data_IF_141109398154
#
_entry.id   IF_141109398154
#
_cell.length_a   1.000
_cell.length_b   1.000
_cell.length_c   1.000
_cell.angle_alpha   90.00
_cell.angle_beta   90.00
_cell.angle_gamma   90.00
#
_symmetry.space_group_name_H-M   'P 1'
#
loop_
_entity.id
_entity.type
_entity.pdbx_description
1 polymer ?
#
# COMPACT_ATOMS: atom_id res chain seq x y z
N UNK A 1 0.53 -8.43 -20.90
CA UNK A 1 0.97 -8.81 -19.73
C UNK A 1 1.05 -10.55 -19.57
N UNK A 2 2.14 -10.70 -19.41
CA UNK A 2 2.12 -12.44 -19.01
C UNK A 2 1.15 -12.73 -17.53
N UNK A 3 1.53 -14.20 -17.29
CA UNK A 3 0.94 -14.40 -15.82
C UNK A 3 2.03 -14.27 -15.19
N UNK A 4 1.15 -13.25 -13.86
CA UNK A 4 2.72 -12.95 -13.03
C UNK A 4 3.18 -14.00 -12.34
N UNK A 5 2.26 -14.72 -12.00
CA UNK A 5 2.84 -16.17 -11.95
C UNK A 5 4.17 -17.25 -12.44
N UNK A 6 4.06 -17.04 -14.03
CA UNK A 6 4.86 -17.50 -14.57
C UNK A 6 6.31 -16.71 -15.15
N UNK A 7 5.78 -15.60 -14.55
CA UNK A 7 6.99 -14.32 -15.08
C UNK A 7 7.38 -13.44 -14.43
N UNK A 8 7.44 -13.89 -12.96
CA UNK A 8 8.08 -12.96 -12.15
C UNK A 8 9.13 -12.07 -12.18
N UNK A 9 10.47 -12.66 -12.48
CA UNK A 9 11.66 -12.41 -13.01
C UNK A 9 11.45 -11.26 -13.63
N UNK A 10 10.26 -11.00 -14.85
CA UNK A 10 10.45 -9.56 -15.67
C UNK A 10 9.41 -8.46 -15.17
N UNK A 11 9.08 -8.92 -14.45
CA UNK A 11 7.97 -7.63 -14.24
C UNK A 11 8.34 -6.63 -13.54
N UNK A 12 8.27 -5.25 -13.78
CA UNK A 12 8.31 -4.38 -13.18
C UNK A 12 8.26 -3.97 -12.01
N UNK A 13 8.71 -3.00 -11.32
CA UNK A 13 8.08 -2.43 -10.17
C UNK A 13 6.48 -1.76 -10.45
N UNK A 14 6.32 -1.18 -11.18
CA UNK A 14 4.97 -0.61 -11.92
C UNK A 14 4.02 -1.67 -12.24
N UNK A 15 4.91 -2.89 -12.83
CA UNK A 15 3.70 -3.71 -13.60
C UNK A 15 3.37 -4.86 -12.30
N UNK A 16 4.15 -4.88 -10.90
CA UNK A 16 3.35 -4.89 -9.77
C UNK A 16 2.05 -4.36 -9.06
N UNK A 17 2.79 -2.96 -9.09
CA UNK A 17 1.85 -2.17 -8.25
C UNK A 17 0.67 -1.61 -9.24
N UNK A 18 0.43 -2.70 -11.20
CA UNK A 18 -0.30 -1.92 -11.47
C UNK A 18 -1.36 -3.40 -11.00
N UNK A 19 -0.84 -4.26 -11.35
CA UNK A 19 -1.69 -6.30 -11.05
C UNK A 19 -2.00 -5.73 -9.76
N UNK A 20 -1.17 -5.26 -8.50
CA UNK A 20 -2.19 -5.19 -7.55
C UNK A 20 -3.01 -4.32 -6.89
N UNK A 21 -3.14 -3.18 -7.67
CA UNK A 21 -4.16 -1.83 -7.36
C UNK A 21 -5.20 -2.29 -8.67
N UNK A 22 -5.12 -3.15 -9.40
CA UNK A 22 -6.33 -3.31 -10.50
C UNK A 22 -6.92 -4.57 -10.67
N UNK A 23 -6.09 -5.43 -10.78
CA UNK A 23 -5.88 -6.80 -10.81
C UNK A 23 -6.61 -7.79 -9.74
N UNK A 24 -5.73 -7.58 -8.87
CA UNK A 24 -6.11 -8.26 -7.57
C UNK A 24 -6.72 -8.45 -6.78
N UNK A 25 -7.64 -6.92 -6.49
CA UNK A 25 -9.39 -6.60 -6.19
C UNK A 25 -10.53 -7.82 -6.87
N UNK A 26 -10.38 -7.85 -7.83
CA UNK A 26 -11.62 -8.84 -8.68
C UNK A 26 -11.06 -10.42 -8.64
N UNK A 27 -9.92 -10.67 -8.89
CA UNK A 27 -9.39 -11.95 -8.90
C UNK A 27 -9.33 -12.65 -7.38
N UNK A 28 -8.66 -11.55 -6.66
CA UNK A 28 -8.97 -11.77 -4.60
C UNK A 28 -10.46 -11.83 -4.43
N UNK A 29 -11.32 -11.47 -4.69
CA UNK A 29 -12.93 -11.64 -4.12
C UNK A 29 -13.07 -12.99 -4.17
N UNK A 30 -13.49 -12.86 -2.82
CA UNK A 30 -14.36 -14.55 -2.43
C UNK A 30 -13.21 -15.56 -2.33
N UNK A 31 -12.26 -15.09 -2.56
CA UNK A 31 -10.87 -15.70 -2.28
C UNK A 31 -10.33 -15.56 -1.28
N UNK A 32 -9.85 -14.30 -0.72
CA UNK A 32 -9.62 -13.99 0.71
C UNK A 32 -10.92 -14.05 1.72
N UNK A 33 -10.39 -14.58 3.13
CA UNK A 33 -11.38 -14.28 4.25
C UNK A 33 -11.61 -13.10 4.66
N UNK A 34 -12.72 -12.53 4.46
CA UNK A 34 -12.84 -11.41 5.47
C UNK A 34 -12.26 -11.47 7.17
N UNK A 35 -11.66 -10.40 7.85
CA UNK A 35 -11.25 -9.04 7.89
C UNK A 35 -9.84 -9.36 6.69
N UNK A 36 -9.10 -9.96 5.92
CA UNK A 36 -7.98 -9.50 5.39
C UNK A 36 -8.28 -8.97 3.58
N UNK A 37 -9.25 -9.16 3.62
CA UNK A 37 -9.88 -8.95 1.98
C UNK A 37 -10.35 -7.33 1.76
N UNK A 38 -10.90 -6.95 3.20
CA UNK A 38 -11.38 -5.53 3.69
C UNK A 38 -9.97 -4.86 3.76
N UNK A 39 -9.10 -5.44 4.52
CA UNK A 39 -7.89 -5.04 4.82
C UNK A 39 -6.96 -4.31 3.70
N UNK A 40 -6.85 -5.60 2.48
CA UNK A 40 -6.39 -5.26 1.55
C UNK A 40 -6.62 -4.33 -0.08
N UNK A 41 -7.97 -4.34 0.65
CA UNK A 41 -8.83 -3.17 -0.47
C UNK A 41 -8.47 -2.05 0.03
N UNK A 42 -8.81 -1.75 1.63
CA UNK A 42 -8.12 -0.49 1.72
C UNK A 42 -6.81 -0.26 1.69
N UNK A 43 -5.67 -1.03 1.82
CA UNK A 43 -4.41 -0.63 1.24
C UNK A 43 -4.80 -0.29 -0.20
N UNK A 44 -5.46 -0.89 -1.61
CA UNK A 44 -5.05 -0.85 -2.74
C UNK A 44 -5.97 0.97 -2.76
N UNK A 45 -6.78 1.43 -1.75
CA UNK A 45 -7.10 2.47 -1.66
C UNK A 45 -6.03 4.25 -1.33
N UNK A 46 -5.28 3.38 -0.42
CA UNK A 46 -4.10 4.19 0.15
C UNK A 46 -3.04 4.56 -1.32
N UNK A 47 -2.83 3.06 -1.48
CA UNK A 47 -1.51 3.43 -2.92
C UNK A 47 -2.56 4.41 -3.86
N UNK A 48 -3.62 4.29 -4.31
CA UNK A 48 -4.31 5.00 -5.57
C UNK A 48 -4.60 6.43 -5.04
N UNK A 49 -4.44 6.45 -3.95
CA UNK A 49 -4.67 8.07 -3.38
C UNK A 49 -3.11 8.80 -3.52
N UNK A 50 -2.15 8.02 -2.93
CA UNK A 50 -0.66 8.15 -3.10
C UNK A 50 -0.15 8.65 -5.15
N UNK A 51 -0.90 8.00 -5.60
CA UNK A 51 -0.97 8.35 -7.25
C UNK A 51 -1.80 9.68 -7.50
N UNK A 52 -2.41 10.38 -6.57
CA UNK A 52 -2.84 11.61 -7.29
C UNK A 52 -2.06 12.62 -7.74
N UNK A 53 -2.13 13.00 -8.81
CA UNK A 53 -1.55 14.18 -8.95
C UNK A 53 -1.19 15.68 -8.37
N UNK A 54 -2.49 15.65 -7.10
CA UNK A 54 -2.76 17.04 -6.69
C UNK A 54 -3.19 16.13 -5.20
N UNK A 55 -3.37 17.35 -4.07
CA UNK A 55 -3.68 16.75 -3.16
C UNK A 55 -3.99 18.17 -2.09
N UNK A 56 -5.09 18.03 -1.65
CA UNK A 56 -6.11 19.27 -0.33
C UNK A 56 -4.64 19.11 0.72
N UNK A 57 -4.54 19.56 1.81
CA UNK A 57 -4.00 19.25 3.16
C UNK A 57 -5.18 18.67 3.50
N UNK A 58 -6.37 18.66 3.48
CA UNK A 58 -7.49 17.83 4.78
C UNK A 58 -7.07 16.83 3.68
N UNK A 59 -6.90 15.97 2.25
CA UNK A 59 -6.81 14.56 1.84
C UNK A 59 -5.71 14.13 2.23
N UNK A 60 -4.42 15.14 2.65
CA UNK A 60 -3.17 14.33 3.14
C UNK A 60 -3.57 14.06 4.84
N UNK A 61 -4.40 15.01 5.75
CA UNK A 61 -4.78 14.42 7.07
C UNK A 61 -6.18 13.11 7.18
N UNK A 62 -6.78 13.43 5.86
CA UNK A 62 -7.44 11.97 5.93
C UNK A 62 -6.81 10.37 5.80
N UNK A 63 -5.60 10.93 4.45
CA UNK A 63 -4.68 9.69 4.57
C UNK A 63 -3.60 9.23 5.26
N UNK A 64 -3.24 10.25 6.22
CA UNK A 64 -2.75 9.91 7.67
C UNK A 64 -3.31 9.08 8.52
N UNK A 65 -4.78 9.82 8.58
CA UNK A 65 -5.48 9.16 9.54
C UNK A 65 -5.63 7.52 8.85
N UNK A 66 -6.20 7.15 7.75
CA UNK A 66 -6.32 6.18 7.41
C UNK A 66 -5.44 5.29 7.30
N UNK A 67 -3.74 5.59 6.95
CA UNK A 67 -2.99 4.67 7.36
C UNK A 67 -2.56 3.91 8.84
N UNK A 68 -2.73 4.89 9.69
CA UNK A 68 -2.90 4.78 11.06
C UNK A 68 -3.37 3.54 11.33
N UNK A 69 -4.37 3.81 10.72
CA UNK A 69 -5.88 2.96 11.16
C UNK A 69 -5.29 1.92 10.35
N UNK A 70 -5.10 1.59 9.27
CA UNK A 70 -4.57 0.00 8.66
C UNK A 70 -3.34 -0.35 9.08
N UNK A 71 -2.27 0.02 9.43
CA UNK A 71 -1.32 -0.32 10.40
C UNK A 71 -1.39 -0.55 11.52
N UNK A 72 -2.58 -0.35 12.18
CA UNK A 72 -3.54 -0.56 13.55
C UNK A 72 -3.50 -2.17 13.26
N UNK A 73 -5.04 -2.02 11.86
CA UNK A 73 -5.67 -3.39 12.01
C UNK A 73 -4.47 -4.19 11.17
N UNK A 74 -3.03 -3.69 10.67
CA UNK A 74 -2.63 -4.80 10.20
C UNK A 74 -1.60 -5.60 11.12
N UNK A 75 -1.49 -5.05 12.50
CA UNK A 75 -0.40 -5.41 13.56
C UNK A 75 -1.72 -6.43 14.41
N UNK A 76 -2.81 -5.90 14.50
CA UNK A 76 -3.92 -6.94 14.72
C UNK A 76 -4.41 -8.41 14.03
N UNK A 77 -4.48 -8.44 12.85
CA UNK A 77 -4.56 -9.15 11.97
C UNK A 77 -3.58 -10.20 11.25
N UNK A 78 -2.70 -9.87 11.30
CA UNK A 78 -1.21 -10.68 11.23
C UNK A 78 0.14 -11.30 12.09
N UNK A 79 0.07 -9.85 12.81
CA UNK A 79 1.39 -9.70 14.05
C UNK A 79 0.74 -10.65 15.36
N UNK A 80 -0.99 -10.14 15.57
CA UNK A 80 -1.62 -10.45 16.29
C UNK A 80 -0.69 -10.52 17.94
N UNK A 81 0.00 -9.78 18.33
CA UNK A 81 1.02 -9.06 19.14
C UNK A 81 1.77 -10.34 19.87
N UNK A 82 2.17 -11.38 18.71
CA UNK A 82 2.93 -12.22 19.01
C UNK A 82 4.27 -12.17 18.24
N UNK A 83 5.37 -12.35 19.29
CA UNK A 83 6.82 -12.27 18.78
C UNK A 83 7.38 -13.35 18.01
N UNK A 84 6.36 -14.44 18.18
CA UNK A 84 6.75 -15.57 17.06
C UNK A 84 6.01 -14.84 15.31
N UNK A 85 5.19 -14.12 15.52
CA UNK A 85 5.03 -12.88 14.15
C UNK A 85 5.72 -11.69 13.76
N UNK A 86 6.98 -11.78 14.29
CA UNK A 86 7.42 -10.82 14.30
C UNK A 86 8.28 -10.08 13.38
N UNK A 87 8.42 -11.08 12.38
CA UNK A 87 8.39 -11.38 10.68
C UNK A 87 7.61 -10.62 9.71
N UNK A 88 6.33 -10.49 10.30
CA UNK A 88 5.36 -9.63 9.00
C UNK A 88 5.34 -7.75 10.08
N UNK A 89 6.20 -7.69 10.62
CA UNK A 89 6.47 -6.02 10.86
C UNK A 89 6.89 -5.90 9.97
N UNK A 90 7.25 -5.59 8.66
CA UNK A 90 8.51 -5.15 7.67
C UNK A 90 8.40 -3.80 7.71
N UNK A 91 9.90 -3.32 7.49
CA UNK A 91 10.29 -1.77 7.67
C UNK A 91 9.13 -1.52 6.43
N UNK A 92 8.84 -1.88 5.31
CA UNK A 92 7.74 -1.48 4.53
C UNK A 92 6.71 -0.78 4.50
N UNK A 93 6.32 -1.86 6.00
CA UNK A 93 4.82 -1.48 6.67
C UNK A 93 4.77 0.26 7.21
N UNK A 94 5.94 -0.22 7.83
CA UNK A 94 6.35 1.35 9.16
C UNK A 94 6.47 2.66 7.96
N UNK A 95 7.13 2.31 6.90
CA UNK A 95 7.02 3.43 5.81
C UNK A 95 6.14 3.90 5.20
N UNK A 96 4.92 3.16 5.58
CA UNK A 96 3.60 3.73 5.13
C UNK A 96 3.29 5.07 5.85
N UNK A 97 3.74 4.79 7.61
CA UNK A 97 3.52 6.35 8.04
C UNK A 97 3.87 6.75 8.09
N UNK A 98 5.03 7.13 7.28
CA UNK A 98 5.79 8.52 7.04
C UNK A 98 5.26 9.01 5.44
N UNK A 99 4.61 8.01 4.84
CA UNK A 99 4.07 8.81 3.99
C UNK A 99 2.98 10.31 3.28
N UNK A 100 2.45 10.12 4.60
CA UNK A 100 1.32 11.78 4.66
C UNK A 100 3.07 12.77 5.21
N UNK A 101 4.09 12.16 5.61
CA UNK A 101 4.76 14.17 6.04
C UNK A 101 5.85 13.99 4.94
N UNK A 102 6.14 12.74 3.94
CA UNK A 102 6.49 12.80 2.99
C UNK A 102 5.94 13.58 1.58
N UNK A 103 4.75 12.94 1.84
CA UNK A 103 3.92 14.23 0.90
C UNK A 103 3.85 15.61 1.05
N UNK A 104 3.72 15.99 2.77
CA UNK A 104 3.78 17.09 3.06
C UNK A 104 4.80 18.27 2.59
N UNK A 105 6.51 17.75 3.10
CA UNK A 105 7.45 17.82 2.55
C UNK A 105 8.28 18.35 1.22
N UNK A 106 7.95 17.39 0.42
CA UNK A 106 8.56 16.82 -0.75
C UNK A 106 7.33 17.00 -2.02
N UNK A 107 6.21 17.05 -1.47
CA UNK A 107 5.04 16.64 -3.16
C UNK A 107 4.84 15.43 -3.08
N UNK A 108 3.86 15.35 -4.22
CA UNK A 108 3.46 13.70 -4.49
C UNK A 108 4.79 13.28 -4.47
N UNK A 109 4.69 11.31 -4.11
CA UNK A 109 6.12 10.75 -4.14
C UNK A 109 6.54 11.08 -5.59
N UNK A 110 5.39 10.55 -6.38
CA UNK A 110 6.15 10.60 -7.60
C UNK A 110 6.70 11.80 -8.69
N UNK A 111 6.84 12.75 -8.05
CA UNK A 111 7.45 13.48 -8.78
C UNK A 111 8.85 14.43 -7.72
N UNK A 112 9.16 13.39 -6.48
CA UNK A 112 10.39 13.48 -5.89
C UNK A 112 11.60 12.25 -6.61
N UNK A 113 11.08 11.29 -6.91
CA UNK A 113 11.31 10.36 -7.90
C UNK A 113 11.80 10.44 -9.39
N UNK A 114 11.46 11.99 -9.89
CA UNK A 114 11.47 11.92 -11.17
C UNK A 114 12.80 13.06 -11.62
N UNK A 115 13.22 13.36 -10.16
CA UNK A 115 14.28 14.76 -10.37
C UNK A 115 15.65 14.10 -9.88
N UNK A 116 15.82 12.57 -9.71
CA UNK A 116 16.76 11.65 -10.26
C UNK A 116 17.45 11.25 -11.24
N UNK A 117 16.47 11.42 -12.65
CA UNK A 117 17.13 10.68 -13.99
C UNK A 117 17.62 12.06 -14.79
#
# INVERSE_FOLDING_TARGET
MGNVAESCATFTAESYAFWFMYLAPYLLAGRLANPYYQHFIDLVAIMKITLQFEFTVEQIDQLETRIIQWVSDHERYYYQYDDECLSVCLLVIHGLLHIPDDIRFCGPMWSAMAQSD
#
